data_IF_853355154756
#
_entry.id   IF_853355154756
#
_cell.length_a   1.000
_cell.length_b   1.000
_cell.length_c   1.000
_cell.angle_alpha   90.00
_cell.angle_beta   90.00
_cell.angle_gamma   90.00
#
_symmetry.space_group_name_H-M   'P 1'
#
loop_
_entity.id
_entity.type
_entity.pdbx_description
1 polymer ?
#
# COMPACT_ATOMS: atom_id res chain seq x y z
N UNK A 1 5.08 26.91 30.64
CA UNK A 1 6.42 25.97 30.23
C UNK A 1 6.22 24.79 31.61
N UNK A 2 6.36 24.77 32.48
CA UNK A 2 6.17 23.43 33.08
C UNK A 2 5.24 22.54 33.15
N UNK A 3 4.60 22.67 32.40
CA UNK A 3 3.19 21.79 32.22
C UNK A 3 3.58 21.34 30.77
N UNK A 4 4.30 21.86 29.47
CA UNK A 4 4.60 21.65 28.49
C UNK A 4 5.96 20.53 28.51
N UNK A 5 6.73 20.75 29.44
CA UNK A 5 8.16 19.63 30.25
C UNK A 5 7.31 18.78 30.62
N UNK A 6 6.66 18.62 31.33
CA UNK A 6 5.86 17.29 32.14
C UNK A 6 5.17 17.31 30.63
N UNK A 7 4.11 17.07 30.16
CA UNK A 7 3.82 16.41 29.00
C UNK A 7 4.95 15.72 28.23
N UNK A 8 5.82 16.73 28.02
CA UNK A 8 7.05 15.82 26.94
C UNK A 8 7.72 14.69 27.85
N UNK A 9 7.96 14.73 29.11
CA UNK A 9 8.48 13.67 30.00
C UNK A 9 7.54 12.22 29.79
N UNK A 10 6.36 12.84 30.28
CA UNK A 10 5.38 11.59 30.00
C UNK A 10 5.14 10.97 28.54
N UNK A 11 5.39 11.82 27.77
CA UNK A 11 4.84 11.03 26.62
C UNK A 11 6.32 10.32 26.03
N UNK A 12 7.58 10.89 26.65
CA UNK A 12 8.73 10.04 26.25
C UNK A 12 8.38 8.54 27.75
N UNK A 13 8.06 8.79 28.69
CA UNK A 13 8.33 7.63 29.68
C UNK A 13 6.82 6.68 28.85
N UNK A 14 5.74 7.52 28.47
CA UNK A 14 4.38 6.05 27.93
C UNK A 14 4.86 5.42 26.74
N UNK A 15 6.28 6.32 25.58
CA UNK A 15 6.83 5.54 24.55
C UNK A 15 7.34 4.40 24.60
N UNK A 16 8.17 4.76 25.51
CA UNK A 16 9.46 3.62 26.55
C UNK A 16 8.26 2.28 26.69
N UNK A 17 7.47 2.97 27.74
CA UNK A 17 6.64 2.00 28.13
C UNK A 17 5.97 1.04 27.36
N UNK A 18 5.02 1.53 26.20
CA UNK A 18 4.71 0.87 25.17
C UNK A 18 5.72 0.14 24.24
N UNK A 19 6.55 0.71 24.13
CA UNK A 19 7.37 -0.05 23.46
C UNK A 19 8.22 -1.43 24.16
N UNK A 20 8.42 -1.19 25.59
CA UNK A 20 8.49 -2.36 26.13
C UNK A 20 7.84 -3.54 26.01
N UNK A 21 6.45 -2.88 26.19
CA UNK A 21 4.84 -3.51 26.16
C UNK A 21 4.96 -4.30 24.73
N UNK A 22 5.08 -3.77 23.94
CA UNK A 22 5.24 -4.21 22.56
C UNK A 22 6.13 -5.32 22.39
N UNK A 23 7.06 -5.30 22.20
CA UNK A 23 8.47 -6.26 21.99
C UNK A 23 8.00 -7.01 23.17
N UNK A 24 7.76 -6.81 24.47
CA UNK A 24 7.28 -7.98 25.32
C UNK A 24 6.30 -9.09 24.81
N UNK A 25 5.67 -8.42 24.03
CA UNK A 25 4.13 -9.00 23.80
C UNK A 25 4.24 -9.95 22.29
N UNK A 26 4.97 -9.46 21.73
CA UNK A 26 4.56 -9.60 20.07
C UNK A 26 6.50 -11.01 20.07
N UNK A 27 6.95 -10.74 21.24
CA UNK A 27 8.46 -11.69 21.21
C UNK A 27 7.61 -12.91 21.99
N UNK A 28 6.33 -13.00 22.42
CA UNK A 28 5.44 -13.95 23.06
C UNK A 28 5.10 -14.62 22.16
N UNK A 29 4.33 -13.70 21.50
CA UNK A 29 3.94 -14.46 20.43
C UNK A 29 4.65 -15.28 19.32
N UNK A 30 5.37 -14.51 18.82
CA UNK A 30 6.76 -14.71 17.66
C UNK A 30 7.72 -16.12 18.17
N UNK A 31 7.59 -16.36 19.20
CA UNK A 31 8.37 -17.62 19.79
C UNK A 31 7.43 -18.73 19.56
N UNK A 32 5.55 -18.71 18.89
CA UNK A 32 4.91 -20.12 18.74
C UNK A 32 4.83 -20.07 17.38
N UNK A 33 5.53 -19.05 16.53
CA UNK A 33 5.40 -19.33 15.12
C UNK A 33 6.37 -19.23 14.33
N UNK A 34 6.07 -20.86 13.38
CA UNK A 34 7.82 -20.45 13.08
C UNK A 34 8.19 -19.81 11.58
N UNK A 35 7.58 -18.58 11.38
CA UNK A 35 7.70 -18.14 10.45
C UNK A 35 8.49 -16.85 10.35
N UNK A 36 9.86 -17.04 10.14
CA UNK A 36 10.41 -15.70 9.96
C UNK A 36 10.27 -14.23 9.03
N UNK A 37 8.81 -13.92 8.75
CA UNK A 37 8.00 -13.37 8.09
C UNK A 37 7.56 -12.50 9.55
N UNK A 38 7.36 -13.06 10.69
CA UNK A 38 7.04 -12.22 12.07
C UNK A 38 7.19 -11.67 13.02
N UNK A 39 8.91 -11.78 12.80
CA UNK A 39 10.18 -11.08 13.42
C UNK A 39 10.19 -10.01 12.58
N UNK A 40 10.02 -10.01 11.66
CA UNK A 40 10.61 -8.84 10.39
C UNK A 40 8.98 -7.76 10.70
N UNK A 41 8.00 -8.24 10.59
CA UNK A 41 7.06 -7.61 10.72
C UNK A 41 6.87 -6.93 12.34
N UNK A 42 6.84 -7.72 13.25
CA UNK A 42 7.33 -6.87 14.52
C UNK A 42 8.24 -5.84 14.54
N UNK A 43 9.37 -6.16 13.91
CA UNK A 43 10.51 -5.18 14.38
C UNK A 43 9.98 -3.61 13.27
N UNK A 44 9.06 -3.92 12.59
CA UNK A 44 8.68 -2.79 11.25
C UNK A 44 8.22 -1.69 12.26
N UNK A 45 6.92 -2.55 13.53
CA UNK A 45 5.89 -1.97 13.96
C UNK A 45 6.60 -1.09 14.88
N UNK A 46 7.78 -1.03 15.59
CA UNK A 46 8.23 -0.86 16.62
C UNK A 46 8.21 0.79 16.91
N UNK A 47 9.30 1.11 15.73
CA UNK A 47 9.74 2.45 15.43
C UNK A 47 8.51 3.25 15.29
N UNK A 48 7.75 3.22 14.31
CA UNK A 48 6.51 4.07 14.24
C UNK A 48 5.59 4.53 15.29
N UNK A 49 5.31 2.96 16.14
CA UNK A 49 4.77 3.19 17.01
C UNK A 49 5.32 4.08 18.28
N UNK A 50 6.49 3.98 18.33
CA UNK A 50 7.22 4.94 19.34
C UNK A 50 6.89 6.23 19.18
N UNK A 51 7.50 6.46 17.48
CA UNK A 51 7.91 8.26 16.98
C UNK A 51 5.84 8.96 17.05
N UNK A 52 5.20 7.80 16.61
CA UNK A 52 4.06 8.08 17.13
C UNK A 52 3.80 9.16 18.07
N UNK A 53 4.00 8.30 18.94
CA UNK A 53 3.69 8.55 20.94
C UNK A 53 4.40 9.73 20.86
N UNK A 54 5.29 10.03 20.43
CA UNK A 54 6.46 10.67 20.67
C UNK A 54 6.13 11.99 20.72
N UNK A 55 5.62 12.20 18.84
CA UNK A 55 4.91 13.30 18.46
C UNK A 55 3.61 13.47 18.52
N UNK A 56 3.04 12.62 19.05
CA UNK A 56 1.41 13.22 19.97
C UNK A 56 1.78 14.00 21.13
N UNK A 57 2.70 13.46 22.12
CA UNK A 57 3.23 14.23 22.88
C UNK A 57 3.76 15.58 22.48
N UNK A 58 4.62 15.54 21.71
CA UNK A 58 5.23 16.83 21.19
C UNK A 58 4.17 17.68 21.13
N UNK A 59 3.44 17.65 20.23
CA UNK A 59 2.09 18.47 19.50
C UNK A 59 1.15 18.71 20.89
N UNK A 60 1.07 17.99 21.61
CA UNK A 60 0.23 18.46 22.28
C UNK A 60 1.19 19.13 23.77
N UNK A 61 2.60 19.25 23.97
CA UNK A 61 3.25 20.03 24.81
C UNK A 61 3.67 21.33 24.32
N UNK A 62 3.60 21.21 22.81
CA UNK A 62 3.33 22.78 22.08
C UNK A 62 2.11 23.80 22.29
N UNK A 63 0.88 23.01 22.03
CA UNK A 63 -0.18 23.84 22.65
C UNK A 63 -0.51 24.23 23.63
N UNK A 64 0.12 23.51 24.47
CA UNK A 64 0.33 23.46 25.89
C UNK A 64 1.23 25.28 26.61
N UNK A 65 2.11 24.92 25.53
CA UNK A 65 3.44 26.30 25.59
C UNK A 65 2.62 27.49 25.70
N UNK A 66 1.57 27.51 24.97
CA UNK A 66 0.75 29.46 24.82
C UNK A 66 1.82 30.07 23.74
N UNK A 67 2.46 28.82 22.51
CA UNK A 67 3.02 29.77 21.17
C UNK A 67 2.19 30.65 20.68
N UNK A 68 2.98 31.72 19.80
CA UNK A 68 2.15 32.10 18.67
C UNK A 68 1.59 31.81 17.74
N UNK A 69 0.28 31.46 17.28
CA UNK A 69 -0.62 30.90 16.61
C UNK A 69 0.14 30.20 15.16
N UNK A 70 1.05 30.99 14.58
CA UNK A 70 2.04 30.44 13.61
C UNK A 70 2.84 29.46 13.88
N UNK A 71 3.40 29.79 15.11
CA UNK A 71 4.71 28.81 15.48
C UNK A 71 3.76 27.28 15.84
N UNK A 72 2.73 27.41 16.98
CA UNK A 72 1.78 26.27 16.86
C UNK A 72 1.05 25.43 15.88
N UNK A 73 0.91 26.38 14.88
CA UNK A 73 0.40 25.64 13.83
C UNK A 73 1.57 24.56 12.80
N UNK A 74 3.00 25.56 12.97
CA UNK A 74 3.76 25.06 12.41
C UNK A 74 4.29 23.75 12.92
N UNK A 75 4.39 24.12 13.98
CA UNK A 75 5.16 22.71 14.84
C UNK A 75 4.24 22.10 14.95
N UNK A 76 3.08 21.90 14.67
CA UNK A 76 2.38 20.42 15.39
C UNK A 76 1.80 20.41 13.54
N UNK A 77 2.36 20.83 12.27
CA UNK A 77 1.79 20.60 11.02
C UNK A 77 3.46 19.55 10.83
N UNK A 78 4.51 20.37 11.56
CA UNK A 78 5.80 19.66 10.86
C UNK A 78 5.60 17.79 11.82
N UNK A 79 5.32 17.86 13.28
CA UNK A 79 4.94 16.32 13.72
C UNK A 79 3.81 15.27 13.62
N UNK A 80 2.84 16.50 12.62
CA UNK A 80 1.83 15.37 12.10
C UNK A 80 2.76 14.58 10.84
N UNK A 81 3.14 15.77 10.20
CA UNK A 81 3.71 15.26 8.86
C UNK A 81 4.86 14.04 8.57
N UNK A 82 5.71 14.58 9.94
CA UNK A 82 6.72 13.31 10.37
C UNK A 82 6.21 12.11 10.91
N UNK A 83 5.26 11.95 11.21
CA UNK A 83 4.16 10.55 11.70
C UNK A 83 3.39 10.03 9.81
N UNK A 84 3.21 10.72 9.55
CA UNK A 84 2.73 10.28 8.05
C UNK A 84 3.41 9.92 7.77
N UNK A 85 5.00 10.30 7.39
CA UNK A 85 6.04 9.64 6.70
C UNK A 85 6.63 8.57 7.30
N UNK A 86 6.34 8.57 8.28
CA UNK A 86 7.07 6.88 9.11
C UNK A 86 5.79 6.02 9.28
N UNK A 87 4.61 6.30 8.80
CA UNK A 87 3.88 5.17 8.30
C UNK A 87 3.63 5.03 7.44
N UNK A 88 3.99 5.91 6.20
CA UNK A 88 3.82 5.74 4.95
C UNK A 88 5.39 4.55 4.43
N UNK A 89 6.05 4.95 5.40
CA UNK A 89 7.53 3.96 5.11
C UNK A 89 7.32 2.57 5.39
N UNK A 90 6.57 2.37 6.70
CA UNK A 90 6.22 0.93 6.66
C UNK A 90 5.03 0.44 6.40
N UNK A 91 4.47 1.09 5.72
CA UNK A 91 2.75 0.56 4.76
C UNK A 91 3.52 0.64 3.56
N UNK A 92 4.15 1.10 2.72
CA UNK A 92 5.30 0.72 1.53
C UNK A 92 5.93 -0.40 1.84
N UNK A 93 6.76 -0.75 3.40
CA UNK A 93 7.69 -1.72 3.32
C UNK A 93 6.68 -3.37 3.35
N UNK A 94 5.63 -2.71 4.15
CA UNK A 94 4.59 -4.30 4.09
C UNK A 94 4.36 -4.69 2.85
N UNK A 95 3.88 -3.67 1.80
CA UNK A 95 3.19 -3.52 0.58
C UNK A 95 4.19 -4.76 0.02
N UNK A 96 5.47 -4.19 -0.27
CA UNK A 96 6.46 -4.44 -0.64
C UNK A 96 6.97 -6.31 -0.52
N UNK A 97 7.01 -6.80 0.86
CA UNK A 97 6.90 -7.82 1.34
C UNK A 97 5.74 -8.93 1.24
N UNK A 98 4.69 -8.42 1.41
CA UNK A 98 3.41 -8.95 0.85
C UNK A 98 3.21 -9.34 -0.40
N UNK A 99 3.97 -8.60 -1.54
CA UNK A 99 3.79 -8.86 -2.82
C UNK A 99 5.01 -9.98 -3.11
N UNK A 100 6.12 -9.37 -2.36
CA UNK A 100 7.22 -11.19 -2.55
C UNK A 100 6.71 -11.92 -2.62
N UNK A 101 6.52 -12.35 -1.47
CA UNK A 101 5.36 -13.70 -0.58
C UNK A 101 4.81 -14.33 -1.37
N UNK A 102 4.01 -13.21 -1.74
CA UNK A 102 2.64 -13.36 -2.57
C UNK A 102 3.24 -14.07 -4.42
N UNK A 103 4.49 -13.57 -4.86
CA UNK A 103 4.87 -13.87 -5.99
C UNK A 103 5.33 -15.45 -5.59
N UNK A 104 6.11 -15.43 -4.96
CA UNK A 104 6.29 -16.47 -4.54
C UNK A 104 6.05 -18.00 -4.01
N UNK A 105 4.60 -17.67 -3.87
CA UNK A 105 3.60 -18.87 -3.81
C UNK A 105 2.60 -19.13 -4.94
N UNK A 106 2.41 -17.90 -5.75
CA UNK A 106 1.61 -18.09 -7.09
C UNK A 106 2.36 -18.53 -8.08
N UNK A 107 1.72 -19.52 -8.51
CA UNK A 107 1.47 -20.19 -9.58
C UNK A 107 1.27 -20.23 -11.05
N UNK A 108 0.49 -18.59 -10.58
CA UNK A 108 0.06 -17.52 -12.20
C UNK A 108 1.22 -16.47 -12.48
N UNK A 109 1.06 -16.66 -13.88
CA UNK A 109 2.11 -15.63 -14.92
C UNK A 109 1.91 -14.82 -14.16
N UNK A 110 0.86 -14.06 -13.27
CA UNK A 110 0.85 -12.69 -13.08
C UNK A 110 1.85 -11.96 -12.21
N UNK A 111 2.15 -12.87 -11.18
CA UNK A 111 2.95 -12.61 -10.05
C UNK A 111 4.16 -13.27 -10.11
N UNK A 112 4.63 -13.28 -11.35
CA UNK A 112 6.01 -14.18 -11.43
C UNK A 112 7.04 -13.24 -11.08
N UNK A 113 8.42 -13.20 -11.29
CA UNK A 113 9.39 -12.09 -11.26
C UNK A 113 9.50 -11.10 -12.00
N UNK A 114 8.88 -11.26 -13.07
CA UNK A 114 8.89 -10.33 -14.10
C UNK A 114 7.66 -9.16 -13.95
N UNK A 115 6.96 -9.45 -13.74
CA UNK A 115 5.49 -8.20 -13.70
C UNK A 115 5.74 -7.95 -11.83
N UNK A 116 6.23 -8.09 -11.34
CA UNK A 116 6.07 -8.09 -9.49
C UNK A 116 6.98 -6.37 -9.46
N UNK A 117 7.43 -6.47 -10.33
CA UNK A 117 8.75 -4.76 -10.21
C UNK A 117 7.50 -3.67 -10.52
N UNK A 118 6.51 -3.99 -11.65
CA UNK A 118 5.47 -3.26 -12.23
C UNK A 118 4.04 -3.10 -10.72
N UNK A 119 3.74 -4.25 -10.15
CA UNK A 119 2.96 -4.19 -8.87
C UNK A 119 3.46 -3.29 -7.69
N UNK A 120 4.81 -3.69 -7.56
CA UNK A 120 5.77 -2.85 -6.56
C UNK A 120 5.68 -1.12 -6.78
N UNK A 121 5.91 -1.03 -8.14
CA UNK A 121 5.69 0.20 -8.25
C UNK A 121 4.62 1.34 -8.33
N UNK A 122 3.66 0.85 -8.97
CA UNK A 122 2.42 0.91 -8.77
C UNK A 122 1.95 1.45 -7.24
N UNK A 123 1.81 0.29 -6.65
CA UNK A 123 1.48 0.29 -4.85
C UNK A 123 2.58 1.50 -4.37
N UNK A 124 3.65 1.56 -4.42
CA UNK A 124 4.37 2.82 -3.97
C UNK A 124 3.87 4.01 -4.13
N UNK A 125 3.86 4.37 -5.53
CA UNK A 125 2.66 5.67 -6.52
C UNK A 125 1.96 5.68 -5.62
N UNK A 126 0.99 4.52 -5.33
CA UNK A 126 -0.42 4.88 -4.75
C UNK A 126 -0.40 5.58 -3.49
N UNK A 127 0.52 4.66 -2.52
CA UNK A 127 0.84 4.86 -1.03
C UNK A 127 1.54 6.46 -1.09
N UNK A 128 2.28 6.62 -2.14
CA UNK A 128 3.14 7.99 -2.16
C UNK A 128 2.20 9.08 -2.09
N UNK A 129 1.04 8.68 -3.59
CA UNK A 129 -0.26 9.58 -3.51
C UNK A 129 -0.92 9.86 -2.40
N UNK A 130 -1.25 8.79 -1.56
CA UNK A 130 -2.07 8.90 -0.27
C UNK A 130 -1.43 9.62 0.91
N UNK A 131 -0.31 9.94 0.34
CA UNK A 131 0.84 9.81 1.68
C UNK A 131 1.03 11.61 1.46
N UNK A 132 0.77 11.93 0.36
CA UNK A 132 0.61 13.14 -0.19
C UNK A 132 -0.73 14.41 0.29
N UNK A 133 -1.41 13.51 0.18
CA UNK A 133 -3.09 13.76 0.39
C UNK A 133 -3.46 14.25 2.16
N UNK A 134 -2.75 13.29 2.63
CA UNK A 134 -2.64 12.97 4.30
C UNK A 134 -1.94 14.33 4.49
N UNK A 135 -0.89 14.94 3.95
CA UNK A 135 0.11 15.68 4.44
C UNK A 135 -0.21 16.80 4.21
N UNK A 136 -1.33 17.29 2.74
CA UNK A 136 -2.23 18.59 3.02
C UNK A 136 -3.05 18.39 3.89
N UNK A 137 -3.90 17.72 4.04
CA UNK A 137 -4.78 17.68 5.21
C UNK A 137 -4.31 18.21 6.24
N UNK A 138 -3.19 17.48 6.91
CA UNK A 138 -2.38 17.55 8.08
C UNK A 138 -1.75 19.52 8.70
N UNK A 139 -1.79 20.11 6.93
CA UNK A 139 -1.44 21.65 7.10
C UNK A 139 -2.71 22.81 6.12
N UNK A 140 -3.93 21.63 6.58
CA UNK A 140 -5.42 22.67 6.42
C UNK A 140 -5.22 23.01 4.82
N UNK A 141 -4.71 22.36 4.10
CA UNK A 141 -4.62 22.76 2.42
C UNK A 141 -5.63 22.59 1.79
N UNK A 142 -6.35 22.92 1.33
CA UNK A 142 -7.72 22.92 0.57
C UNK A 142 -7.17 22.43 -0.59
N UNK A 143 -7.50 20.69 -0.87
CA UNK A 143 -7.35 20.39 -2.08
C UNK A 143 -8.08 19.64 -2.88
N UNK A 144 -9.63 20.09 -3.13
CA UNK A 144 -10.44 19.71 -3.58
C UNK A 144 -10.17 19.71 -5.17
N UNK A 145 -9.96 20.86 -5.81
CA UNK A 145 -9.44 21.28 -7.09
C UNK A 145 -8.16 20.10 -7.53
N UNK A 146 -7.09 19.95 -6.61
CA UNK A 146 -5.94 18.61 -7.04
C UNK A 146 -7.05 17.68 -7.47
N UNK A 147 -8.06 17.32 -6.17
CA UNK A 147 -8.54 16.12 -6.55
C UNK A 147 -9.57 15.72 -7.46
N UNK A 148 -10.58 17.24 -7.53
CA UNK A 148 -11.42 16.97 -8.70
C UNK A 148 -10.28 16.78 -10.24
N UNK A 149 -9.33 17.81 -10.52
CA UNK A 149 -8.28 17.38 -11.54
C UNK A 149 -7.94 15.95 -11.86
N UNK A 150 -7.19 15.45 -10.31
CA UNK A 150 -6.93 13.77 -10.55
C UNK A 150 -7.86 12.63 -10.92
N UNK A 151 -9.52 13.31 -10.54
CA UNK A 151 -10.51 13.29 -11.15
C UNK A 151 -10.84 12.83 -12.61
N UNK A 152 -10.56 13.85 -12.85
CA UNK A 152 -10.50 13.70 -14.40
C UNK A 152 -9.31 12.71 -14.78
N UNK A 153 -8.60 13.54 -14.51
CA UNK A 153 -7.31 12.21 -15.46
C UNK A 153 -7.08 10.49 -15.24
N UNK A 154 -8.31 10.57 -13.52
CA UNK A 154 -8.01 9.43 -13.80
C UNK A 154 -9.58 8.67 -14.63
N UNK A 155 -10.04 9.47 -14.92
CA UNK A 155 -11.49 9.26 -16.18
C UNK A 155 -10.96 8.81 -17.58
N UNK A 156 -10.00 9.73 -17.71
CA UNK A 156 -9.13 9.76 -19.17
C UNK A 156 -8.19 8.59 -19.07
N UNK A 157 -7.53 8.07 -17.80
CA UNK A 157 -6.87 6.99 -17.55
C UNK A 157 -7.48 5.86 -17.61
N UNK A 158 -8.46 5.14 -17.39
CA UNK A 158 -9.41 4.75 -17.39
C UNK A 158 -10.31 4.02 -18.49
N UNK A 159 -10.65 5.25 -19.64
CA UNK A 159 -10.74 5.25 -21.00
C UNK A 159 -10.15 4.61 -21.58
N UNK A 160 -8.39 5.08 -21.41
CA UNK A 160 -7.73 4.56 -22.40
C UNK A 160 -7.51 3.22 -21.62
N UNK A 161 -7.52 2.64 -21.19
CA UNK A 161 -7.23 1.21 -19.86
C UNK A 161 -8.36 0.44 -20.42
N UNK A 162 -9.17 0.72 -20.89
CA UNK A 162 -10.68 0.46 -21.09
C UNK A 162 -10.56 -1.22 -21.82
N UNK A 163 -9.80 -1.13 -22.90
CA UNK A 163 -10.20 -2.15 -23.75
C UNK A 163 -9.04 -3.44 -23.17
N UNK A 164 -7.76 -2.86 -22.62
CA UNK A 164 -6.59 -3.50 -21.90
C UNK A 164 -7.58 -4.73 -21.14
N UNK A 165 -8.46 -3.53 -19.87
CA UNK A 165 -8.90 -4.08 -18.85
C UNK A 165 -10.09 -5.36 -19.28
N UNK A 166 -10.91 -4.92 -20.40
CA UNK A 166 -11.93 -5.79 -20.66
C UNK A 166 -11.45 -7.00 -21.13
N UNK A 167 -10.29 -6.86 -22.27
CA UNK A 167 -9.65 -8.41 -22.99
C UNK A 167 -9.09 -9.28 -21.38
N UNK A 168 -8.60 -8.38 -20.12
CA UNK A 168 -7.89 -8.92 -18.88
C UNK A 168 -9.30 -10.05 -18.80
N UNK A 169 -10.21 -9.48 -18.26
CA UNK A 169 -11.77 -10.19 -17.75
C UNK A 169 -12.38 -10.68 -18.74
N UNK A 170 -11.99 -10.89 -20.05
CA UNK A 170 -12.70 -11.76 -20.75
C UNK A 170 -11.74 -12.82 -21.02
N UNK A 171 -10.45 -13.06 -20.81
CA UNK A 171 -9.71 -13.93 -20.21
C UNK A 171 -9.74 -14.56 -19.03
N UNK A 172 -10.46 -14.19 -17.82
CA UNK A 172 -10.56 -14.92 -16.84
C UNK A 172 -11.58 -15.50 -16.66
N UNK A 173 -12.64 -15.11 -17.51
CA UNK A 173 -14.07 -15.78 -17.73
C UNK A 173 -14.18 -17.10 -18.60
N UNK A 174 -12.85 -16.49 -19.57
CA UNK A 174 -12.93 -18.14 -21.20
C UNK A 174 -12.01 -18.99 -19.75
N UNK A 175 -11.19 -18.89 -18.85
CA UNK A 175 -10.44 -19.54 -18.33
C UNK A 175 -11.61 -20.44 -16.63
N UNK A 176 -12.40 -19.06 -16.36
CA UNK A 176 -13.46 -20.09 -14.98
C UNK A 176 -14.27 -20.97 -15.91
N UNK A 177 -15.05 -20.56 -17.27
CA UNK A 177 -16.36 -20.98 -17.73
C UNK A 177 -15.67 -22.33 -18.75
N UNK A 178 -14.41 -22.37 -18.93
CA UNK A 178 -13.49 -23.57 -20.02
C UNK A 178 -14.26 -23.88 -21.07
N UNK A 179 -15.11 -22.71 -22.27
CA UNK A 179 -15.76 -23.26 -23.23
C UNK A 179 -15.19 -24.69 -24.20
N UNK A 180 -13.50 -24.33 -24.18
CA UNK A 180 -12.79 -24.99 -24.88
C UNK A 180 -11.63 -25.37 -24.19
N UNK A 181 -10.37 -25.82 -24.48
CA UNK A 181 -9.26 -26.67 -23.52
C UNK A 181 -8.19 -26.20 -24.63
N UNK A 182 -7.21 -26.15 -24.25
CA UNK A 182 -5.29 -26.66 -25.25
C UNK A 182 -5.55 -27.60 -25.82
N UNK A 183 -5.60 -27.60 -26.99
CA UNK A 183 -5.80 -28.86 -28.11
C UNK A 183 -7.18 -29.18 -28.81
N UNK A 184 -7.99 -28.25 -28.63
CA UNK A 184 -9.39 -28.48 -29.15
C UNK A 184 -9.40 -28.10 -30.47
N UNK A 185 -9.98 -28.43 -31.07
CA UNK A 185 -10.25 -27.74 -32.56
C UNK A 185 -11.59 -27.12 -32.95
N UNK A 186 -11.60 -25.59 -32.99
CA UNK A 186 -12.50 -24.93 -32.93
C UNK A 186 -12.72 -23.94 -34.11
N UNK A 187 -13.81 -23.81 -34.35
CA UNK A 187 -14.35 -22.76 -35.34
C UNK A 187 -14.50 -21.38 -35.03
N UNK A 188 -13.99 -20.57 -35.25
CA UNK A 188 -14.59 -18.97 -35.15
C UNK A 188 -15.13 -18.16 -35.64
N UNK A 189 -16.13 -17.71 -35.00
CA UNK A 189 -17.10 -16.44 -35.90
C UNK A 189 -16.81 -15.95 -37.38
N UNK A 190 -15.37 -15.63 -37.45
CA UNK A 190 -14.75 -15.31 -38.91
C UNK A 190 -14.89 -16.12 -39.42
N UNK A 191 -14.95 -17.31 -39.72
CA UNK A 191 -15.02 -18.64 -40.01
C UNK A 191 -13.54 -19.59 -40.20
N UNK A 192 -12.51 -19.11 -39.67
CA UNK A 192 -11.14 -19.40 -39.33
C UNK A 192 -11.47 -21.18 -38.58
N UNK A 193 -10.38 -22.13 -39.25
CA UNK A 193 -10.62 -23.57 -38.57
C UNK A 193 -9.13 -23.47 -37.58
N UNK A 194 -9.09 -24.23 -36.53
CA UNK A 194 -7.75 -24.88 -35.82
C UNK A 194 -7.84 -24.90 -34.75
N UNK A 195 -6.82 -25.17 -34.21
CA UNK A 195 -6.17 -25.74 -32.81
C UNK A 195 -5.93 -24.78 -31.79
N UNK A 196 -6.77 -24.83 -30.92
CA UNK A 196 -6.38 -24.15 -29.46
C UNK A 196 -4.75 -24.48 -29.11
N UNK A 197 -4.06 -23.32 -29.05
CA UNK A 197 -2.55 -23.82 -28.70
C UNK A 197 -1.99 -23.67 -27.34
N UNK A 198 -2.21 -22.65 -26.65
CA UNK A 198 -2.11 -21.69 -25.48
C UNK A 198 -3.16 -20.86 -25.32
N UNK A 199 -3.46 -21.44 -23.95
CA UNK A 199 -4.59 -20.14 -23.11
C UNK A 199 -4.42 -19.37 -22.55
N UNK A 200 -3.92 -18.23 -22.28
CA UNK A 200 -3.54 -17.03 -21.63
C UNK A 200 -4.89 -16.01 -20.78
N UNK A 201 -4.59 -15.70 -20.10
CA UNK A 201 -5.18 -14.19 -19.47
C UNK A 201 -5.81 -12.85 -20.26
N UNK A 202 -4.43 -12.60 -21.17
CA UNK A 202 -4.62 -11.60 -22.18
C UNK A 202 -4.90 -12.24 -23.42
N UNK A 203 -4.42 -13.43 -24.00
CA UNK A 203 -5.04 -13.32 -25.40
C UNK A 203 -5.07 -15.32 -25.31
N UNK A 204 -5.45 -15.50 -26.03
CA UNK A 204 -5.41 -17.13 -26.77
C UNK A 204 -4.79 -17.63 -28.01
N UNK A 205 -4.06 -18.57 -28.04
CA UNK A 205 -3.20 -18.66 -29.32
C UNK A 205 -3.85 -19.53 -29.94
N UNK A 206 -3.89 -19.14 -31.20
CA UNK A 206 -4.52 -20.01 -32.21
C UNK A 206 -4.03 -20.54 -33.34
N UNK A 207 -3.65 -21.96 -33.88
CA UNK A 207 -3.39 -22.28 -34.90
C UNK A 207 -4.07 -22.72 -36.44
N UNK A 208 -4.47 -21.92 -36.79
CA UNK A 208 -4.87 -21.98 -38.48
C UNK A 208 -4.16 -23.20 -39.08
N UNK A 209 -4.78 -23.88 -40.21
CA UNK A 209 -4.27 -24.95 -41.07
C UNK A 209 -4.38 -24.40 -42.17
#
# INVERSE_FOLDING_TARGET
>A
LARSLLIIISAILIAKITDLIFIGFFKKISSRTVTKLDDDIVNLFHRPIFYSILFIGFSMAVKTASLPDYIDFALVGIFKTATIIIWLFLISRIFVISMNWASEQAETPLLQHKTLPLFNNLGKIAIGLFGIYFIFLSWDININGILASAGVLGVVLGLAAKDTVANFFAGIFLMADSPFKEGDYILLETGERGYVKTMGLRSTRFMTR
#
